data_IF_983411197582
#
_entry.id   IF_983411197582
#
_cell.length_a   1.000
_cell.length_b   1.000
_cell.length_c   1.000
_cell.angle_alpha   90.00
_cell.angle_beta   90.00
_cell.angle_gamma   90.00
#
_symmetry.space_group_name_H-M   'P 1'
#
loop_
_entity.id
_entity.type
_entity.pdbx_description
1 polymer ?
#
# COMPACT_ATOMS: atom_id res chain seq x y z
N UNK A 1 21.71 -2.27 -1.73
CA UNK A 1 20.78 -2.90 -1.41
C UNK A 1 20.23 -3.68 -0.13
N UNK A 2 18.98 -3.28 0.56
CA UNK A 2 19.00 -3.74 1.36
C UNK A 2 18.78 -5.19 2.22
N UNK A 3 19.60 -4.74 3.31
CA UNK A 3 19.04 -6.43 3.96
C UNK A 3 18.49 -6.80 4.65
N UNK A 4 17.69 -7.99 4.65
CA UNK A 4 16.43 -8.64 5.40
C UNK A 4 16.92 -9.54 6.51
N UNK A 5 16.83 -9.84 7.58
CA UNK A 5 17.03 -10.76 8.47
C UNK A 5 15.86 -11.68 8.27
N UNK A 6 16.12 -13.11 9.44
CA UNK A 6 15.18 -14.14 8.97
C UNK A 6 13.52 -13.55 9.91
N UNK A 7 14.15 -12.55 11.12
CA UNK A 7 12.88 -12.61 11.66
C UNK A 7 12.08 -11.53 10.94
N UNK A 8 12.83 -10.69 10.37
CA UNK A 8 12.21 -9.36 9.46
C UNK A 8 11.37 -10.12 8.72
N UNK A 9 11.84 -10.83 7.36
CA UNK A 9 11.10 -11.71 6.52
C UNK A 9 10.33 -12.81 6.94
N UNK A 10 10.64 -13.42 8.38
CA UNK A 10 9.17 -14.00 8.93
C UNK A 10 7.61 -13.21 9.31
N UNK A 11 8.49 -11.85 10.18
CA UNK A 11 7.02 -11.22 10.83
C UNK A 11 6.54 -10.48 9.28
N UNK A 12 7.27 -10.47 8.01
CA UNK A 12 6.59 -9.91 7.18
C UNK A 12 5.30 -10.57 6.41
N UNK A 13 5.72 -12.08 6.43
CA UNK A 13 5.20 -13.11 5.48
C UNK A 13 4.13 -13.39 6.26
N UNK A 14 4.22 -13.19 7.53
CA UNK A 14 3.05 -13.66 8.50
C UNK A 14 2.12 -12.54 8.38
N UNK A 15 2.18 -11.38 8.71
CA UNK A 15 1.11 -10.33 8.23
C UNK A 15 0.42 -10.80 7.12
N UNK A 16 1.06 -10.95 5.68
CA UNK A 16 0.55 -10.97 4.49
C UNK A 16 -0.29 -12.14 4.50
N UNK A 17 0.06 -13.83 5.41
CA UNK A 17 -0.65 -14.74 5.58
C UNK A 17 -1.83 -14.41 6.47
N UNK A 18 -1.74 -13.34 7.35
CA UNK A 18 -3.34 -13.42 7.73
C UNK A 18 -4.20 -11.91 7.45
N UNK A 19 -3.52 -11.35 6.30
CA UNK A 19 -4.48 -10.27 5.60
C UNK A 19 -5.44 -10.97 5.35
N UNK A 20 -6.76 -10.19 5.63
CA UNK A 20 -8.29 -10.22 4.54
C UNK A 20 -8.06 -9.14 3.48
N UNK A 21 -7.95 -9.55 2.92
CA UNK A 21 -7.56 -8.59 1.13
C UNK A 21 -8.71 -8.01 0.95
N UNK A 22 -9.74 -8.47 1.15
CA UNK A 22 -10.97 -7.61 0.82
C UNK A 22 -11.39 -7.14 1.89
N UNK A 23 -10.72 -7.02 2.81
CA UNK A 23 -11.41 -6.02 3.59
C UNK A 23 -10.19 -4.87 3.77
N UNK A 24 -9.01 -5.13 3.92
CA UNK A 24 -7.59 -4.58 4.16
C UNK A 24 -7.33 -3.57 3.09
N UNK A 25 -7.32 -4.19 1.58
CA UNK A 25 -7.29 -3.35 0.18
C UNK A 25 -8.33 -2.30 0.58
N UNK A 26 -9.71 -2.53 0.22
CA UNK A 26 -10.67 -1.14 0.28
C UNK A 26 -10.44 -0.67 1.79
N UNK A 27 -10.33 -1.15 2.73
CA UNK A 27 -9.93 0.03 3.91
C UNK A 27 -9.13 1.29 3.78
N UNK A 28 -7.99 0.43 3.03
CA UNK A 28 -6.81 1.24 3.26
C UNK A 28 -7.19 2.09 2.00
N UNK A 29 -7.38 2.29 0.75
CA UNK A 29 -7.54 3.12 0.06
C UNK A 29 -8.54 3.70 0.07
N UNK A 30 -9.72 3.54 0.83
CA UNK A 30 -11.06 4.34 1.06
C UNK A 30 -10.38 5.30 2.28
N UNK A 31 -9.91 4.81 3.15
CA UNK A 31 -9.13 6.01 4.23
C UNK A 31 -8.63 6.91 3.46
N UNK A 32 -7.16 6.63 2.39
CA UNK A 32 -6.37 7.63 2.00
C UNK A 32 -7.32 8.42 1.80
N UNK A 33 -8.06 8.53 0.58
CA UNK A 33 -9.29 9.35 -0.30
C UNK A 33 -9.84 9.91 0.95
N UNK A 34 -10.26 9.48 2.10
CA UNK A 34 -10.82 10.06 3.31
C UNK A 34 -10.20 11.20 3.80
N UNK A 35 -9.29 10.50 4.32
CA UNK A 35 -7.53 11.68 5.13
C UNK A 35 -6.84 12.59 3.95
N UNK A 36 -6.94 12.36 2.88
CA UNK A 36 -5.89 13.09 1.82
C UNK A 36 -6.54 13.18 0.71
N UNK A 37 -7.60 13.99 0.87
CA UNK A 37 -8.66 13.57 -0.01
C UNK A 37 -8.30 14.49 -2.04
N UNK A 38 -7.04 15.55 -1.77
CA UNK A 38 -6.41 15.85 -2.96
C UNK A 38 -6.24 14.29 -4.12
N UNK A 39 -5.96 13.17 -3.00
CA UNK A 39 -5.80 11.86 -4.15
C UNK A 39 -6.44 11.30 -4.46
N UNK A 40 -8.02 12.18 -4.36
CA UNK A 40 -9.10 11.88 -5.49
C UNK A 40 -9.25 11.74 -6.44
N UNK A 41 -7.80 12.93 -7.21
CA UNK A 41 -8.10 13.16 -8.38
C UNK A 41 -7.59 12.58 -9.91
N UNK A 42 -6.65 11.32 -8.96
CA UNK A 42 -6.31 9.95 -9.65
C UNK A 42 -7.64 9.31 -10.23
N UNK A 43 -8.87 9.07 -9.31
CA UNK A 43 -9.30 8.09 -9.52
C UNK A 43 -11.13 8.53 -10.22
N UNK A 44 -11.04 9.64 -10.81
CA UNK A 44 -12.02 10.72 -11.68
C UNK A 44 -13.10 9.41 -12.27
N UNK A 45 -12.84 8.02 -12.87
CA UNK A 45 -13.17 7.06 -13.51
C UNK A 45 -14.15 6.70 -12.10
N UNK A 46 -14.13 6.30 -11.20
CA UNK A 46 -14.40 5.45 -10.09
C UNK A 46 -15.71 6.39 -9.71
N UNK A 47 -16.68 7.31 -10.09
CA UNK A 47 -18.13 7.83 -10.16
C UNK A 47 -17.78 8.63 -8.86
N UNK A 48 -18.91 8.53 -7.84
CA UNK A 48 -19.22 9.27 -6.82
C UNK A 48 -18.15 9.04 -5.67
N UNK A 49 -17.29 10.15 -5.74
CA UNK A 49 -16.13 10.13 -4.29
C UNK A 49 -16.26 11.61 -3.63
N UNK A 50 -17.77 12.28 -3.27
CA UNK A 50 -17.95 13.14 -2.52
C UNK A 50 -18.00 13.73 -1.43
N UNK A 51 -18.28 11.96 -0.31
CA UNK A 51 -18.30 11.92 1.26
C UNK A 51 -17.83 11.05 1.43
N UNK A 52 -17.47 10.44 2.50
CA UNK A 52 -16.58 9.25 3.15
C UNK A 52 -18.17 8.31 2.90
N UNK A 53 -19.29 8.43 3.15
CA UNK A 53 -19.88 7.33 3.18
C UNK A 53 -20.29 6.76 1.94
N UNK A 54 -20.05 7.71 0.53
CA UNK A 54 -19.90 7.35 -0.94
C UNK A 54 -18.15 6.22 -1.39
N UNK A 55 -17.31 7.48 -1.00
CA UNK A 55 -16.09 6.25 -0.83
C UNK A 55 -15.89 5.18 -0.49
N UNK A 56 -16.54 5.13 0.92
CA UNK A 56 -16.43 3.37 2.12
C UNK A 56 -17.40 2.25 0.98
N UNK A 57 -18.38 2.56 0.57
CA UNK A 57 -19.25 1.63 -0.17
C UNK A 57 -19.58 1.52 -1.87
N UNK A 58 -17.96 2.61 -2.11
CA UNK A 58 -17.42 2.26 -3.73
C UNK A 58 -17.10 1.20 -4.24
N UNK A 59 -17.98 0.30 -4.89
CA UNK A 59 -17.28 -1.12 -5.54
C UNK A 59 -15.77 -0.78 -6.45
N UNK A 60 -15.33 0.29 -6.78
CA UNK A 60 -14.41 0.45 -7.28
C UNK A 60 -13.29 0.71 -6.60
N UNK A 61 -13.59 1.64 -5.77
CA UNK A 61 -12.69 1.71 -4.68
C UNK A 61 -11.91 0.34 -4.15
N UNK A 62 -13.11 -0.59 -3.62
CA UNK A 62 -13.19 -1.37 -3.27
C UNK A 62 -11.96 -2.37 -3.81
N UNK A 63 -12.55 -3.00 -5.37
CA UNK A 63 -11.92 -3.52 -6.47
C UNK A 63 -10.23 -2.95 -6.55
N UNK A 64 -10.15 -1.82 -6.15
CA UNK A 64 -8.94 -1.28 -6.78
C UNK A 64 -7.90 -1.24 -5.31
N UNK A 65 -8.53 -1.41 -4.31
CA UNK A 65 -7.92 -1.31 -3.15
C UNK A 65 -7.13 -2.67 -2.65
N UNK A 66 -7.97 -4.04 -3.52
CA UNK A 66 -7.34 -4.82 -3.38
C UNK A 66 -6.70 -5.68 -4.02
N UNK A 67 -6.55 -4.45 -5.46
CA UNK A 67 -5.38 -5.11 -6.77
C UNK A 67 -4.05 -4.29 -6.20
N UNK A 68 -4.55 -2.91 -5.38
CA UNK A 68 -3.17 -2.37 -4.49
C UNK A 68 -2.43 -3.51 -3.88
N UNK A 69 -3.18 -3.90 -2.86
CA UNK A 69 -2.74 -4.83 -1.60
C UNK A 69 -1.82 -6.38 -2.47
N UNK A 70 -2.73 -6.29 -3.18
CA UNK A 70 -1.87 -7.78 -4.17
C UNK A 70 -0.91 -7.79 -5.02
N UNK A 71 -0.92 -5.70 -5.32
CA UNK A 71 0.59 -5.52 -5.59
C UNK A 71 1.84 -5.71 -4.79
N UNK A 72 1.58 -5.94 -3.43
CA UNK A 72 2.20 -5.69 -2.41
C UNK A 72 2.93 -7.32 -2.31
N UNK A 73 2.18 -8.25 -2.68
CA UNK A 73 2.72 -9.82 -2.78
C UNK A 73 3.75 -9.67 -3.62
N UNK A 74 4.18 -9.46 -4.14
CA UNK A 74 5.19 -8.95 -5.75
C UNK A 74 5.95 -9.02 -4.87
N UNK A 75 5.96 -7.38 -3.62
CA UNK A 75 7.23 -7.10 -3.39
C UNK A 75 7.83 -8.35 -1.71
N UNK A 76 6.67 -8.88 -1.36
CA UNK A 76 6.87 -9.88 -0.01
C UNK A 76 7.83 -11.03 -1.03
N UNK A 77 7.32 -11.37 -1.83
CA UNK A 77 7.85 -12.89 -2.36
C UNK A 77 9.00 -12.56 -3.41
N UNK A 78 9.53 -11.00 -3.88
CA UNK A 78 10.81 -10.73 -4.02
C UNK A 78 11.52 -9.79 -2.95
N UNK A 79 12.02 -9.57 -2.10
CA UNK A 79 12.23 -8.78 -1.05
C UNK A 79 13.53 -8.26 -1.10
N UNK A 80 14.21 -9.15 -1.77
CA UNK A 80 15.77 -8.57 -2.35
C UNK A 80 16.05 -7.86 -3.20
N UNK A 81 15.14 -7.82 -4.25
CA UNK A 81 14.93 -7.43 -5.51
C UNK A 81 13.95 -6.38 -6.02
N UNK A 82 12.93 -5.78 -4.84
CA UNK A 82 11.60 -4.79 -4.43
C UNK A 82 11.89 -3.89 -5.75
N UNK A 83 13.30 -3.42 -5.61
CA UNK A 83 13.19 -2.08 -6.86
C UNK A 83 13.34 -2.75 -8.40
N UNK A 84 13.67 -3.44 -9.01
CA UNK A 84 13.67 -3.84 -10.09
C UNK A 84 12.32 -4.81 -10.24
N UNK A 85 11.35 -5.48 -9.03
CA UNK A 85 9.94 -6.05 -9.26
C UNK A 85 8.95 -4.84 -9.67
N UNK A 86 9.16 -3.60 -8.93
CA UNK A 86 8.38 -2.55 -9.22
C UNK A 86 8.84 -1.14 -10.29
N UNK A 87 9.96 -1.60 -10.94
CA UNK A 87 10.68 -0.68 -12.24
C UNK A 87 9.38 -0.35 -13.40
N UNK A 88 8.40 -1.06 -13.83
CA UNK A 88 7.26 -0.78 -14.39
C UNK A 88 6.26 -0.29 -13.92
N UNK A 89 5.42 -0.54 -12.42
CA UNK A 89 4.92 -0.03 -12.10
C UNK A 89 5.25 1.55 -11.38
N UNK A 90 6.66 1.54 -11.08
CA UNK A 90 6.93 3.08 -11.30
C UNK A 90 6.80 3.78 -12.20
N UNK A 91 7.07 3.28 -13.32
CA UNK A 91 7.08 4.32 -14.67
C UNK A 91 5.79 4.24 -14.95
N UNK A 92 4.51 3.56 -14.93
CA UNK A 92 3.34 3.59 -14.99
C UNK A 92 2.96 5.01 -14.27
N UNK A 93 3.22 4.34 -12.92
CA UNK A 93 2.31 5.55 -11.62
C UNK A 93 3.03 7.34 -12.29
N UNK A 94 4.45 7.04 -12.74
CA UNK A 94 5.05 8.28 -13.34
C UNK A 94 4.66 9.02 -14.54
N UNK A 95 4.83 8.41 -15.57
CA UNK A 95 4.72 9.07 -16.65
C UNK A 95 3.36 8.83 -17.34
N UNK A 96 2.42 8.17 -16.82
CA UNK A 96 0.87 7.48 -17.38
C UNK A 96 -0.05 8.09 -16.33
N UNK A 97 0.27 7.84 -15.20
CA UNK A 97 -0.67 8.37 -14.04
C UNK A 97 -0.44 9.40 -13.66
N UNK A 98 0.59 10.38 -13.53
CA UNK A 98 1.15 11.50 -13.13
C UNK A 98 0.87 11.51 -11.82
N UNK A 99 1.05 10.17 -10.78
CA UNK A 99 0.85 10.28 -9.27
C UNK A 99 2.00 10.67 -8.54
N UNK A 100 1.81 12.23 -7.88
CA UNK A 100 2.64 12.27 -7.23
C UNK A 100 3.29 11.64 -6.42
N UNK A 101 4.78 11.54 -6.16
CA UNK A 101 5.46 10.34 -5.22
C UNK A 101 5.19 10.40 -4.09
N UNK A 102 4.90 11.75 -3.22
CA UNK A 102 4.38 11.87 -1.85
C UNK A 102 3.69 10.88 -1.57
N UNK A 103 2.39 10.51 -2.64
CA UNK A 103 1.48 10.11 -2.35
C UNK A 103 1.66 8.54 -2.01
N UNK A 104 2.39 8.43 -2.04
CA UNK A 104 3.14 6.59 -2.04
C UNK A 104 3.50 6.28 -0.32
N UNK A 105 3.90 7.65 -0.04
CA UNK A 105 3.89 7.56 1.91
C UNK A 105 3.04 7.50 2.09
N UNK A 106 1.70 8.53 1.72
CA UNK A 106 0.64 8.45 2.82
C UNK A 106 -0.28 7.21 2.14
N UNK A 107 0.10 6.49 1.55
CA UNK A 107 -0.95 5.39 1.28
C UNK A 107 -0.18 4.29 2.44
N UNK A 108 0.99 4.08 2.20
CA UNK A 108 1.64 3.39 3.27
C UNK A 108 0.87 3.40 4.59
N UNK A 109 1.64 4.52 4.93
CA UNK A 109 0.86 4.88 6.20
C UNK A 109 -0.83 4.34 6.52
N UNK A 110 -1.28 5.03 5.93
CA UNK A 110 -2.91 4.52 5.77
C UNK A 110 -2.90 2.85 5.90
N UNK A 111 -2.12 2.26 5.39
CA UNK A 111 -1.94 0.43 5.34
C UNK A 111 -1.51 0.31 7.05
N UNK A 112 -0.85 0.82 7.29
CA UNK A 112 -0.18 0.21 8.66
C UNK A 112 -0.94 0.59 9.60
N UNK A 113 -1.84 1.74 9.25
CA UNK A 113 -2.54 2.09 10.62
C UNK A 113 -4.06 0.92 9.94
N UNK A 114 -4.69 0.55 9.17
CA UNK A 114 -5.06 -0.39 8.71
C UNK A 114 -4.85 -1.84 9.24
N UNK A 115 -3.89 -2.06 9.01
CA UNK A 115 -3.23 -3.49 9.95
C UNK A 115 -3.07 -3.60 11.17
N UNK A 116 -2.72 -1.87 11.46
CA UNK A 116 -2.35 -2.43 13.34
C UNK A 116 -3.99 -2.27 13.88
N UNK A 117 -4.92 -1.70 13.17
CA UNK A 117 -6.49 -1.90 13.22
C UNK A 117 -7.11 -3.45 13.56
N UNK A 118 -6.76 -4.40 12.53
CA UNK A 118 -7.17 -5.67 12.51
C UNK A 118 -6.29 -6.85 13.48
N UNK A 119 -4.68 -6.56 13.33
CA UNK A 119 -4.28 -7.59 14.09
C UNK A 119 -3.86 -7.02 15.86
N UNK A 120 -4.63 -5.59 16.02
CA UNK A 120 -4.70 -5.54 17.80
C UNK A 120 -2.85 -5.48 18.39
N UNK A 121 -3.50 -5.98 19.31
CA UNK A 121 -1.91 -6.10 20.29
C UNK A 121 -1.10 -7.34 19.74
N UNK A 122 -1.29 -7.90 18.23
CA UNK A 122 -0.40 -8.88 17.81
C UNK A 122 0.73 -7.90 17.10
N UNK A 123 0.32 -6.60 16.89
CA UNK A 123 1.21 -5.51 16.11
C UNK A 123 2.27 -5.14 16.93
N UNK A 124 2.87 -5.53 17.78
CA UNK A 124 4.31 -5.26 18.40
C UNK A 124 4.86 -4.53 17.65
N UNK A 125 5.81 -3.54 18.53
CA UNK A 125 6.79 -2.66 18.14
C UNK A 125 7.58 -3.36 16.81
N UNK A 126 8.26 -4.96 16.94
CA UNK A 126 9.05 -4.96 16.41
C UNK A 126 8.78 -5.66 14.98
N UNK A 127 7.30 -6.14 15.44
CA UNK A 127 6.30 -6.49 13.95
C UNK A 127 5.99 -4.85 12.55
N UNK A 128 5.73 -3.94 13.64
CA UNK A 128 5.72 -2.85 13.28
C UNK A 128 6.91 -2.34 12.32
N UNK A 129 7.98 -2.66 13.32
CA UNK A 129 9.34 -1.94 12.70
C UNK A 129 9.91 -2.85 11.45
N UNK A 130 9.86 -3.95 11.27
CA UNK A 130 9.25 -4.78 10.16
C UNK A 130 9.15 -4.08 9.07
N UNK A 131 7.88 -3.99 9.15
CA UNK A 131 6.49 -3.84 8.21
C UNK A 131 7.01 -2.36 7.87
N UNK A 132 7.29 -1.50 8.46
CA UNK A 132 7.62 -0.08 7.80
C UNK A 132 9.23 0.06 7.63
N UNK A 133 9.61 -1.21 7.71
CA UNK A 133 11.05 -1.02 6.65
C UNK A 133 10.37 -1.71 5.42
N UNK A 134 10.00 -2.55 5.20
CA UNK A 134 9.21 -3.20 4.11
C UNK A 134 8.51 -2.05 3.35
N UNK A 135 7.86 -1.20 4.05
CA UNK A 135 6.97 -0.54 2.79
C UNK A 135 7.92 0.63 2.49
N UNK A 136 9.08 1.14 3.06
CA UNK A 136 10.01 2.31 2.85
C UNK A 136 10.35 1.65 1.89
N UNK A 137 10.96 0.58 1.69
CA UNK A 137 11.78 -0.09 0.52
C UNK A 137 10.49 -0.24 -0.73
N UNK A 138 9.25 -0.65 -0.53
CA UNK A 138 8.22 -0.59 -1.60
C UNK A 138 8.10 1.13 -1.62
N UNK A 139 8.30 1.83 -1.24
CA UNK A 139 8.10 3.14 -1.49
C UNK A 139 8.88 3.98 -2.25
N UNK A 140 10.36 3.83 -1.44
CA UNK A 140 11.41 3.89 -2.47
C UNK A 140 11.48 3.49 -3.98
N UNK A 141 11.06 2.22 -4.06
CA UNK A 141 11.12 1.24 -5.21
C UNK A 141 9.92 2.27 -6.20
N UNK A 142 8.78 2.90 -5.73
CA UNK A 142 7.58 2.87 -6.50
C UNK A 142 7.85 4.01 -7.15
N UNK A 143 9.01 4.90 -6.06
CA UNK A 143 9.43 6.28 -6.29
C UNK A 143 10.97 6.65 -7.59
N UNK A 144 11.02 5.38 -7.99
CA UNK A 144 12.53 5.27 -8.26
C UNK A 144 12.33 5.90 -9.91
N UNK A 145 11.33 5.56 -10.81
CA UNK A 145 11.64 6.25 -12.22
C UNK A 145 11.13 7.84 -12.21
N UNK A 146 10.99 7.63 -11.28
CA UNK A 146 10.58 9.64 -11.14
C UNK A 146 11.78 10.37 -11.38
N UNK A 147 11.63 11.60 -12.68
CA UNK A 147 12.45 12.83 -12.91
C UNK A 147 12.49 13.67 -12.64
#
# INVERSE_FOLDING_TARGET
>A
MVQWTDAERTAIADIFAKLDYETVGPNCLSRCLIVYPWTQRYFGAFGNLYNAAAIMTNPMVAAHGTVVLHGLDRAMKNMDDIKATYADLSVLHSEKLHVDPDNFRLLADCLTIVIAGQMGNAFTPDVQAAWQKFLAVVVSALCRQYQ
#
